data_IF_096843710717
#
_entry.id   IF_096843710717
#
_cell.length_a   1.000
_cell.length_b   1.000
_cell.length_c   1.000
_cell.angle_alpha   90.00
_cell.angle_beta   90.00
_cell.angle_gamma   90.00
#
_symmetry.space_group_name_H-M   'P 1'
#
loop_
_entity.id
_entity.type
_entity.pdbx_description
1 polymer ?
#
# COMPACT_ATOMS: atom_id res chain seq x y z
N UNK A 1 -8.26 1.48 12.42
CA UNK A 1 -6.67 1.46 12.22
C UNK A 1 -5.56 1.27 12.98
N UNK A 2 -4.84 0.44 13.04
CA UNK A 2 -4.14 0.28 13.93
C UNK A 2 -3.01 1.84 14.00
N UNK A 3 -2.17 1.98 15.39
CA UNK A 3 -1.42 3.30 15.32
C UNK A 3 0.17 2.53 14.71
N UNK A 4 0.84 3.36 13.71
CA UNK A 4 2.02 3.22 13.20
C UNK A 4 2.82 2.48 14.21
N UNK A 5 3.69 2.13 14.38
CA UNK A 5 4.94 1.70 15.44
C UNK A 5 6.20 2.01 14.89
N UNK A 6 6.37 3.81 14.15
CA UNK A 6 7.51 4.04 13.24
C UNK A 6 8.89 3.17 13.26
N UNK A 7 9.00 2.63 14.76
CA UNK A 7 10.49 2.49 15.24
C UNK A 7 11.04 1.09 14.56
N UNK A 8 9.73 0.00 14.75
CA UNK A 8 9.29 -1.23 14.69
C UNK A 8 9.61 -0.82 12.55
N UNK A 9 8.83 -0.36 12.15
CA UNK A 9 8.45 -0.34 11.09
C UNK A 9 9.92 0.15 10.10
N UNK A 10 10.73 1.20 10.50
CA UNK A 10 11.61 1.10 10.07
C UNK A 10 12.87 0.16 10.13
N UNK A 11 12.79 -0.40 11.61
CA UNK A 11 13.73 -1.44 11.41
C UNK A 11 12.95 -2.49 10.63
N UNK A 12 12.06 -3.20 9.84
CA UNK A 12 11.63 -3.80 8.85
C UNK A 12 11.96 -3.27 7.82
N UNK A 13 11.62 -1.88 7.42
CA UNK A 13 12.79 -1.24 6.43
C UNK A 13 14.13 -1.31 5.85
N UNK A 14 14.97 -1.26 6.82
CA UNK A 14 16.17 -1.26 7.02
C UNK A 14 16.85 -3.11 6.82
N UNK A 15 16.35 -3.66 7.62
CA UNK A 15 16.17 -5.08 7.01
C UNK A 15 16.18 -5.23 5.50
N UNK A 16 14.94 -5.49 5.44
CA UNK A 16 14.43 -5.41 4.01
C UNK A 16 14.85 -5.38 2.69
N UNK A 17 15.60 -3.89 2.69
CA UNK A 17 16.28 -2.73 2.13
C UNK A 17 17.36 -3.20 1.22
N UNK A 18 18.36 -4.45 2.10
CA UNK A 18 19.36 -5.13 1.39
C UNK A 18 18.83 -6.28 0.04
N UNK A 19 17.78 -6.32 0.03
CA UNK A 19 17.21 -7.39 -1.00
C UNK A 19 16.58 -6.41 -2.44
N UNK A 20 16.39 -5.80 -1.94
CA UNK A 20 15.57 -4.46 -3.22
C UNK A 20 16.62 -3.24 -3.50
N UNK A 21 17.41 -3.46 -3.15
CA UNK A 21 18.28 -3.34 -4.13
C UNK A 21 18.18 -3.01 -6.26
N UNK A 22 18.63 -2.22 -6.21
CA UNK A 22 18.45 -1.75 -8.05
C UNK A 22 18.84 -3.26 -9.17
N UNK A 23 20.00 -3.87 -8.60
CA UNK A 23 20.44 -5.45 -8.81
C UNK A 23 19.63 -6.91 -8.57
N UNK A 24 18.89 -6.40 -7.16
CA UNK A 24 18.61 -7.59 -6.32
C UNK A 24 16.69 -7.68 -6.44
N UNK A 25 16.16 -6.54 -6.54
CA UNK A 25 14.95 -6.22 -7.48
C UNK A 25 14.87 -7.49 -8.64
N UNK A 26 15.44 -7.78 -9.72
CA UNK A 26 15.27 -8.88 -10.46
C UNK A 26 15.42 -10.27 -9.81
N UNK A 27 15.63 -10.40 -8.49
CA UNK A 27 15.66 -11.69 -8.08
C UNK A 27 14.44 -11.88 -6.68
N UNK A 28 14.31 -10.61 -6.46
CA UNK A 28 13.01 -10.32 -5.34
C UNK A 28 11.92 -10.02 -5.76
N UNK A 29 11.02 -10.35 -5.43
CA UNK A 29 9.81 -10.09 -5.02
C UNK A 29 8.70 -9.52 -4.05
N UNK A 30 8.56 -8.17 -3.65
CA UNK A 30 8.19 -8.06 -2.00
C UNK A 30 6.54 -8.12 -2.44
N UNK A 31 5.80 -8.50 -1.15
CA UNK A 31 4.10 -9.01 -1.70
C UNK A 31 3.96 -8.31 0.22
N UNK A 32 2.94 -7.19 -0.18
CA UNK A 32 2.62 -6.58 1.25
C UNK A 32 0.84 -7.13 0.95
N UNK A 33 0.77 -7.94 2.30
CA UNK A 33 -0.74 -8.28 2.17
C UNK A 33 -1.56 -7.41 3.21
N UNK A 34 -2.61 -6.58 2.91
CA UNK A 34 -3.44 -5.58 3.68
C UNK A 34 -5.41 -5.64 3.38
N UNK A 35 -5.74 -5.66 4.23
CA UNK A 35 -6.73 -5.60 3.75
C UNK A 35 -7.50 -3.63 4.13
N UNK A 36 -8.31 -2.82 3.46
CA UNK A 36 -8.43 -1.55 3.45
C UNK A 36 -9.55 -0.93 4.87
N UNK A 37 -10.59 -0.19 3.73
CA UNK A 37 -11.74 -0.05 4.65
C UNK A 37 -12.41 -1.19 5.25
N UNK A 38 -12.75 -0.80 6.23
CA UNK A 38 -13.55 -1.71 7.17
C UNK A 38 -14.96 -1.08 8.07
N UNK A 39 -15.58 -2.04 8.16
CA UNK A 39 -17.14 -1.36 8.79
C UNK A 39 -17.76 -0.25 8.09
N UNK A 40 -17.67 -0.18 7.04
CA UNK A 40 -18.70 1.27 6.37
C UNK A 40 -19.77 0.57 5.82
N UNK A 41 -20.59 0.99 4.62
CA UNK A 41 -21.36 0.79 3.94
C UNK A 41 -20.97 1.07 2.83
N UNK A 42 -21.79 1.12 1.58
CA UNK A 42 -21.23 1.41 0.38
C UNK A 42 -20.65 2.92 0.11
N UNK A 43 -21.61 3.88 0.70
CA UNK A 43 -21.11 5.42 0.63
C UNK A 43 -19.83 5.59 1.30
N UNK A 44 -19.81 4.95 2.67
CA UNK A 44 -18.49 5.27 3.49
C UNK A 44 -17.34 4.86 3.04
N UNK A 45 -17.54 3.38 2.66
CA UNK A 45 -16.27 2.55 2.17
C UNK A 45 -15.86 3.71 1.06
N UNK A 46 -16.62 3.45 -0.16
CA UNK A 46 -16.25 4.73 -1.36
C UNK A 46 -15.23 5.74 -1.03
N UNK A 47 -15.69 6.40 0.24
CA UNK A 47 -15.48 7.93 0.89
C UNK A 47 -13.56 7.53 1.42
N UNK A 48 -13.64 6.31 2.17
CA UNK A 48 -12.62 5.95 2.86
C UNK A 48 -11.75 5.23 1.90
N UNK A 49 -12.08 4.68 0.58
CA UNK A 49 -10.74 4.25 -0.05
C UNK A 49 -10.26 5.51 -1.14
N UNK A 50 -11.11 6.64 -0.81
CA UNK A 50 -10.74 7.84 -1.65
C UNK A 50 -9.03 8.00 -1.24
N UNK A 51 -8.67 7.53 0.34
CA UNK A 51 -7.45 8.14 0.39
C UNK A 51 -6.06 7.17 0.03
N UNK A 52 -6.27 5.52 0.22
CA UNK A 52 -5.37 4.74 -0.69
C UNK A 52 -5.23 5.00 -1.87
N UNK A 53 -6.40 5.35 -2.22
CA UNK A 53 -6.34 5.48 -3.97
C UNK A 53 -5.22 6.68 -4.56
N UNK A 54 -5.56 7.81 -3.79
CA UNK A 54 -4.14 9.00 -3.82
C UNK A 54 -2.36 8.52 -3.81
N UNK A 55 -2.54 7.33 -2.97
CA UNK A 55 -1.18 7.10 -2.30
C UNK A 55 -1.32 5.76 -3.89
N UNK A 56 -1.64 5.43 -4.24
CA UNK A 56 -1.64 4.75 -5.29
C UNK A 56 -1.62 5.79 -6.78
N UNK A 57 -1.98 6.59 -6.80
CA UNK A 57 -1.92 7.32 -7.80
C UNK A 57 -0.28 8.11 -8.03
N UNK A 58 0.12 8.45 -6.52
CA UNK A 58 1.55 8.80 -6.91
C UNK A 58 1.90 8.54 -5.72
N UNK A 59 2.78 7.59 -5.40
CA UNK A 59 3.22 6.49 -4.30
C UNK A 59 4.20 7.99 -3.88
N UNK A 60 4.65 7.75 -2.70
CA UNK A 60 6.03 8.66 -1.74
C UNK A 60 6.08 8.31 -0.64
N UNK A 61 7.70 8.00 0.10
CA UNK A 61 7.66 8.18 1.12
C UNK A 61 7.32 8.62 2.27
N UNK A 62 6.20 9.69 1.86
CA UNK A 62 6.26 10.88 2.65
C UNK A 62 4.43 10.47 2.55
N UNK A 63 4.37 10.02 1.42
CA UNK A 63 2.58 9.61 0.90
C UNK A 63 2.18 8.26 1.70
N UNK A 64 3.05 7.83 2.26
CA UNK A 64 2.32 6.60 2.98
C UNK A 64 1.08 6.91 3.84
N UNK A 65 0.90 7.99 4.67
CA UNK A 65 -0.10 7.95 5.75
C UNK A 65 -1.49 7.91 4.69
N UNK A 66 -1.44 8.12 3.01
CA UNK A 66 -2.47 8.18 3.03
C UNK A 66 -3.11 6.81 2.62
N UNK A 67 -2.11 5.03 2.95
CA UNK A 67 -2.57 3.88 3.02
C UNK A 67 -3.18 4.26 4.09
N UNK A 68 -4.36 4.44 4.54
CA UNK A 68 -5.37 3.77 5.71
C UNK A 68 -5.58 2.38 5.65
N UNK A 69 -5.43 1.61 6.44
CA UNK A 69 -5.02 -0.09 5.97
C UNK A 69 -4.83 -0.64 7.17
N UNK A 70 -4.41 -2.05 7.45
CA UNK A 70 -4.91 -3.10 8.58
C UNK A 70 -3.22 -2.93 8.53
N UNK A 71 -2.20 -2.99 7.65
CA UNK A 71 -1.03 -3.43 7.49
C UNK A 71 -0.30 -1.92 7.49
N UNK A 72 -0.26 -1.07 8.20
CA UNK A 72 0.76 0.25 8.05
C UNK A 72 1.80 -0.05 8.35
N UNK A 73 2.55 -0.98 8.88
CA UNK A 73 4.00 -0.87 8.91
C UNK A 73 4.45 -1.52 7.79
N UNK A 74 3.48 -2.41 7.10
CA UNK A 74 4.04 -2.94 5.58
C UNK A 74 4.00 -1.63 4.62
N UNK A 75 2.85 -0.95 4.54
CA UNK A 75 2.73 0.64 4.19
C UNK A 75 3.80 1.08 3.70
N UNK A 76 4.54 1.29 5.12
CA UNK A 76 5.66 2.21 5.73
C UNK A 76 6.91 1.66 4.81
N UNK A 77 7.05 0.07 5.17
CA UNK A 77 8.58 -0.22 4.76
C UNK A 77 8.18 -0.11 3.14
N UNK A 78 7.34 -0.88 2.35
CA UNK A 78 7.30 -0.43 1.03
C UNK A 78 6.97 0.74 0.63
N UNK A 79 6.69 1.86 0.87
CA UNK A 79 6.64 3.11 0.53
C UNK A 79 7.90 3.60 0.55
N UNK A 80 9.41 3.45 1.77
CA UNK A 80 10.59 4.14 2.04
C UNK A 80 11.34 2.92 1.08
N UNK A 81 11.07 1.87 1.09
CA UNK A 81 11.96 1.01 -0.11
C UNK A 81 11.80 1.54 -1.84
N UNK A 82 10.40 1.33 -1.85
CA UNK A 82 9.79 2.04 -3.13
C UNK A 82 10.62 3.36 -3.14
N UNK A 83 10.73 4.47 -2.56
CA UNK A 83 11.16 5.74 -2.70
C UNK A 83 12.99 6.11 -2.81
N UNK A 84 13.23 5.05 -1.82
CA UNK A 84 15.27 5.25 -1.41
C UNK A 84 15.20 4.77 -2.79
N UNK A 85 15.48 3.54 -3.74
CA UNK A 85 16.23 3.16 -4.48
C UNK A 85 16.05 3.97 -5.67
N UNK A 86 14.67 5.44 -5.61
CA UNK A 86 14.35 6.02 -6.77
C UNK A 86 15.39 7.78 -7.41
N UNK A 87 16.59 7.63 -6.37
CA UNK A 87 17.12 8.75 -6.24
C UNK A 87 16.65 9.50 -7.11
N UNK A 88 16.24 11.02 -6.40
CA UNK A 88 15.78 12.07 -7.19
C UNK A 88 16.01 12.28 -8.85
N UNK A 89 16.63 11.93 -9.21
CA UNK A 89 17.25 12.16 -10.19
C UNK A 89 17.74 10.93 -11.38
N UNK A 90 16.78 9.69 -11.11
CA UNK A 90 16.82 8.28 -11.59
C UNK A 90 15.81 8.43 -12.72
N UNK A 91 16.23 8.53 -14.25
CA UNK A 91 15.27 9.00 -15.14
C UNK A 91 14.83 7.82 -15.23
N UNK A 92 14.00 6.78 -14.26
CA UNK A 92 13.10 5.72 -14.16
C UNK A 92 11.93 6.20 -13.64
N UNK A 93 10.69 6.51 -14.19
CA UNK A 93 9.20 7.00 -13.77
C UNK A 93 9.21 5.81 -13.09
N UNK A 94 9.29 5.51 -11.63
CA UNK A 94 8.21 4.82 -10.94
C UNK A 94 6.86 4.97 -11.05
N UNK A 95 6.72 3.56 -10.95
CA UNK A 95 4.76 3.60 -11.59
C UNK A 95 4.37 2.70 -10.63
N UNK A 96 2.80 3.02 -10.31
CA UNK A 96 1.97 2.20 -9.57
C UNK A 96 1.23 1.52 -10.44
N UNK A 97 0.54 0.88 -10.13
CA UNK A 97 -0.60 0.53 -11.21
C UNK A 97 -1.79 -0.34 -10.16
N UNK A 98 -2.93 0.11 -10.35
CA UNK A 98 -4.03 -0.50 -9.87
C UNK A 98 -4.92 -1.09 -10.62
N UNK A 99 -4.45 -2.74 -10.36
CA UNK A 99 -5.08 -3.46 -11.32
C UNK A 99 -6.40 -3.60 -11.06
N UNK A 100 -6.51 -3.78 -10.35
CA UNK A 100 -8.10 -4.23 -9.40
C UNK A 100 -8.72 -3.35 -8.27
N UNK A 101 -9.46 -2.85 -8.30
CA UNK A 101 -9.90 -2.99 -6.80
C UNK A 101 -11.92 -3.43 -6.72
N UNK A 102 -11.98 -3.63 -5.38
CA UNK A 102 -12.94 -4.73 -5.19
C UNK A 102 -13.46 -4.49 -3.62
N UNK A 103 -14.40 -5.55 -2.99
CA UNK A 103 -15.17 -5.17 -1.98
C UNK A 103 -15.78 -6.19 -1.34
N UNK A 104 -15.73 -7.02 -0.22
CA UNK A 104 -16.36 -7.84 0.23
C UNK A 104 -18.02 -8.02 -0.32
N UNK A 105 -18.59 -6.99 -0.31
CA UNK A 105 -20.18 -7.20 -0.65
C UNK A 105 -19.87 -6.99 -2.04
N UNK A 106 -18.88 -6.49 -3.19
CA UNK A 106 -19.61 -6.89 -3.96
C UNK A 106 -19.02 -8.39 -4.94
N UNK A 107 -17.97 -8.83 -4.26
CA UNK A 107 -17.73 -10.21 -4.62
C UNK A 107 -18.50 -10.93 -3.93
N UNK A 108 -19.30 -11.35 -2.56
CA UNK A 108 -20.07 -11.78 -2.32
C UNK A 108 -21.77 -11.73 -2.34
N UNK A 109 -22.26 -10.64 -2.20
CA UNK A 109 -23.62 -9.96 -2.36
C UNK A 109 -24.31 -9.62 -0.34
N UNK A 110 -23.30 -9.81 0.13
CA UNK A 110 -23.45 -10.01 1.64
C UNK A 110 -22.96 -8.79 2.38
N UNK A 111 -23.60 -8.82 3.63
CA UNK A 111 -22.90 -7.86 4.74
C UNK A 111 -22.45 -6.31 4.25
N UNK A 112 -23.21 -5.54 3.54
CA UNK A 112 -23.84 -4.28 2.74
C UNK A 112 -23.51 -3.28 3.62
N UNK A 113 -23.20 -3.35 4.68
CA UNK A 113 -23.28 -2.55 5.78
C UNK A 113 -22.01 -2.54 7.00
N UNK A 114 -21.05 -3.82 6.61
CA UNK A 114 -20.08 -4.35 7.12
C UNK A 114 -18.95 -4.84 6.02
N UNK A 115 -18.71 -3.60 4.78
CA UNK A 115 -17.85 -3.74 4.22
C UNK A 115 -16.33 -3.60 3.94
N UNK A 116 -15.10 -4.66 3.62
CA UNK A 116 -13.83 -4.76 3.75
C UNK A 116 -13.14 -4.20 1.80
N UNK A 117 -12.79 -3.33 2.08
CA UNK A 117 -12.21 -3.26 0.68
C UNK A 117 -10.51 -3.76 0.28
N UNK A 118 -10.59 -3.49 -0.84
CA UNK A 118 -9.20 -4.53 -1.37
C UNK A 118 -9.04 -4.00 -2.75
N UNK A 119 -7.39 -3.58 -2.61
CA UNK A 119 -6.95 -3.42 -3.91
C UNK A 119 -5.43 -4.07 -4.16
N UNK A 120 -6.06 -4.82 -5.65
CA UNK A 120 -4.53 -5.26 -6.13
C UNK A 120 -3.81 -4.26 -6.58
N UNK A 121 -2.53 -4.31 -6.30
CA UNK A 121 -1.58 -2.98 -6.87
C UNK A 121 -0.16 -3.62 -7.36
N UNK A 122 0.58 -3.04 -8.62
CA UNK A 122 1.59 -3.34 -8.80
C UNK A 122 2.80 -2.11 -8.86
N UNK A 123 3.92 -2.34 -8.19
CA UNK A 123 4.85 -1.07 -7.85
C UNK A 123 5.83 -1.56 -9.11
N UNK A 124 6.31 -0.70 -9.64
CA UNK A 124 7.83 -1.35 -11.04
C UNK A 124 8.06 0.19 -10.98
#
# INVERSE_FOLDING_TARGET
EPPLRQAQAQKLTDALLPYFTREKCRENFLIISSDFSHHGNAEETKKKDGYPSKFFESPSAKGWFFCVCDNRQGMYALSNIFCKEAGENSGGQKKCSVLYHTNSFELSGEGGDDITSYFFTFLY
#
